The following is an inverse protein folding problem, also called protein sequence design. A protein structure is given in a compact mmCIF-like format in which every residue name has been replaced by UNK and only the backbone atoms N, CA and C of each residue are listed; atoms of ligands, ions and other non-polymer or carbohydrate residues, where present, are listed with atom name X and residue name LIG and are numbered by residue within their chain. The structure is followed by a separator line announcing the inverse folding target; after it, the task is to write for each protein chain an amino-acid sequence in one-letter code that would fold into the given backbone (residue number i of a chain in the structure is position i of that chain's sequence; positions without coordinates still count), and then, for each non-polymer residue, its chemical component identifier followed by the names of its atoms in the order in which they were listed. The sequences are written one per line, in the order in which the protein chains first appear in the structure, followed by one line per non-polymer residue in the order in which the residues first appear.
data_IF_204846875195
#
_entry.id   IF_204846875195
#
_cell.length_a   1.000
_cell.length_b   1.000
_cell.length_c   1.000
_cell.angle_alpha   90.00
_cell.angle_beta   90.00
_cell.angle_gamma   90.00
#
_symmetry.space_group_name_H-M   'P 1'
#
loop_
_entity.id
_entity.type
_entity.pdbx_description
1 polymer ?
#
# COMPACT_ATOMS: atom_id res chain seq x y z
N UNK A 1 12.35 6.94 -25.50
CA UNK A 1 11.63 7.39 -25.51
C UNK A 1 11.99 8.85 -24.43
N UNK A 2 11.21 9.51 -25.05
CA UNK A 2 10.38 11.26 -24.28
C UNK A 2 9.40 10.70 -24.08
N UNK A 3 9.21 10.50 -22.25
CA UNK A 3 8.36 10.36 -21.65
C UNK A 3 7.04 11.95 -22.16
N UNK A 4 6.30 12.18 -22.44
CA UNK A 4 5.24 13.95 -23.06
C UNK A 4 4.52 13.61 -21.81
N UNK A 5 4.47 14.61 -21.11
CA UNK A 5 3.74 14.80 -20.12
C UNK A 5 2.14 15.74 -21.00
N UNK A 6 1.29 15.68 -20.88
CA UNK A 6 0.17 16.59 -20.99
C UNK A 6 -0.44 17.36 -20.19
N UNK A 7 -1.40 18.14 -20.60
CA UNK A 7 -1.78 19.17 -19.61
C UNK A 7 -2.64 18.51 -18.27
N UNK A 8 -3.18 17.92 -18.29
CA UNK A 8 -3.87 17.05 -17.07
C UNK A 8 -2.49 16.49 -16.20
N UNK A 9 -1.57 16.16 -16.40
CA UNK A 9 -0.37 15.70 -16.23
C UNK A 9 0.50 16.65 -15.10
N UNK A 10 0.50 17.94 -15.53
CA UNK A 10 0.90 19.28 -15.51
C UNK A 10 -0.03 20.10 -14.09
N UNK A 11 -1.09 19.74 -14.43
CA UNK A 11 -2.41 20.21 -13.92
C UNK A 11 -2.20 19.89 -12.19
N UNK A 12 -2.08 17.91 -12.47
CA UNK A 12 -1.66 16.84 -11.40
C UNK A 12 -0.83 17.39 -10.76
N UNK A 13 0.41 17.68 -11.46
CA UNK A 13 1.51 17.95 -10.16
C UNK A 13 1.92 19.11 -9.88
N UNK A 14 1.56 20.16 -10.54
CA UNK A 14 1.30 21.83 -9.42
C UNK A 14 -0.10 21.43 -8.46
N UNK A 15 -1.13 20.71 -8.36
CA UNK A 15 -1.93 20.23 -7.50
C UNK A 15 -1.10 19.69 -6.59
N UNK A 16 0.03 18.54 -6.23
CA UNK A 16 -0.08 17.68 -5.66
C UNK A 16 1.74 18.07 -5.09
N UNK A 17 2.36 19.51 -6.12
CA UNK A 17 3.55 20.25 -5.38
C UNK A 17 2.68 21.00 -4.59
N UNK A 18 1.58 21.99 -4.81
CA UNK A 18 1.06 22.76 -3.66
C UNK A 18 0.90 22.25 -2.13
N UNK A 19 0.09 21.38 -2.49
CA UNK A 19 -0.38 20.04 -1.59
C UNK A 19 0.91 19.49 -0.21
N UNK A 20 2.20 19.49 -1.67
CA UNK A 20 3.31 18.89 -0.57
C UNK A 20 4.15 19.62 0.38
N UNK A 21 4.13 21.24 -0.50
CA UNK A 21 5.07 22.43 0.07
C UNK A 21 4.10 22.79 1.10
N UNK A 22 2.39 22.94 1.52
CA UNK A 22 1.71 23.69 2.07
C UNK A 22 1.48 22.56 3.54
N UNK A 23 1.58 21.53 2.68
CA UNK A 23 0.56 20.43 4.30
C UNK A 23 1.91 19.65 4.73
N UNK A 24 2.61 19.05 4.16
CA UNK A 24 3.71 18.00 4.29
C UNK A 24 5.12 18.62 4.89
N UNK A 25 5.60 19.92 4.09
CA UNK A 25 7.17 20.14 4.37
C UNK A 25 6.89 20.80 5.62
N UNK A 26 6.12 21.20 6.13
CA UNK A 26 5.52 21.96 7.25
C UNK A 26 5.97 21.15 8.71
N UNK A 27 5.56 19.46 8.64
CA UNK A 27 5.37 18.90 9.13
C UNK A 27 6.44 17.19 9.31
N UNK A 28 7.21 17.32 8.19
CA UNK A 28 7.98 16.11 7.48
C UNK A 28 9.42 16.17 8.88
N UNK A 29 10.37 17.24 9.06
CA UNK A 29 11.26 16.94 9.56
C UNK A 29 10.39 16.18 11.19
N UNK A 30 9.45 16.83 11.63
CA UNK A 30 9.33 16.54 13.13
C UNK A 30 8.29 15.07 13.12
N UNK A 31 8.03 14.57 12.14
CA UNK A 31 7.43 13.34 12.07
C UNK A 31 8.45 12.50 11.91
N UNK A 32 9.58 12.87 11.19
CA UNK A 32 11.22 11.71 10.76
C UNK A 32 11.23 11.74 12.59
N UNK A 33 11.83 12.76 13.05
CA UNK A 33 12.21 12.62 14.62
C UNK A 33 11.67 12.20 15.58
N UNK A 34 10.16 12.34 15.53
CA UNK A 34 9.49 11.49 16.04
C UNK A 34 8.69 10.48 16.50
N UNK A 35 9.06 9.66 15.09
CA UNK A 35 8.97 8.50 14.34
C UNK A 35 7.50 8.36 14.38
N UNK A 36 6.62 9.35 13.98
CA UNK A 36 5.12 9.30 13.89
C UNK A 36 4.77 9.36 11.97
N UNK A 37 3.62 8.69 12.08
CA UNK A 37 3.06 8.43 10.86
C UNK A 37 1.91 9.88 10.44
N UNK A 38 1.89 10.47 8.95
CA UNK A 38 1.22 11.72 8.23
C UNK A 38 0.05 11.29 8.96
N UNK A 39 -0.89 11.04 9.48
CA UNK A 39 -2.17 11.09 9.53
C UNK A 39 -3.07 11.92 8.97
N UNK A 40 -2.53 13.18 9.46
CA UNK A 40 -3.60 14.33 8.87
C UNK A 40 -3.45 14.54 7.26
N UNK A 41 -2.08 14.47 6.56
CA UNK A 41 -1.51 14.72 5.46
C UNK A 41 -2.21 13.22 4.39
N UNK A 42 -2.49 12.71 4.42
CA UNK A 42 -2.89 11.06 4.42
C UNK A 42 -4.33 11.27 3.98
N UNK A 43 -4.73 11.61 5.21
CA UNK A 43 -6.44 11.92 5.02
C UNK A 43 -6.61 13.10 4.12
N UNK A 44 -5.67 14.30 4.34
CA UNK A 44 -5.77 15.35 3.17
C UNK A 44 -5.92 14.89 1.93
N UNK A 45 -4.91 13.64 1.43
CA UNK A 45 -4.81 13.35 0.23
C UNK A 45 -5.87 12.36 -0.41
N UNK A 46 -6.53 11.51 0.86
CA UNK A 46 -7.47 11.27 0.29
C UNK A 46 -9.05 12.02 -0.05
N UNK A 47 -9.58 12.88 0.72
CA UNK A 47 -10.21 13.96 0.50
C UNK A 47 -9.89 14.86 -1.16
N UNK A 48 -8.78 14.63 -1.44
CA UNK A 48 -8.76 15.44 -2.93
C UNK A 48 -8.40 14.19 -4.01
N UNK A 49 -9.03 12.90 -3.54
CA UNK A 49 -8.88 11.90 -4.55
C UNK A 49 -7.82 10.81 -5.24
N UNK A 50 -6.62 11.65 -4.13
CA UNK A 50 -5.12 11.19 -4.20
C UNK A 50 -5.07 9.49 -4.25
N UNK A 51 -5.74 8.98 -2.89
CA UNK A 51 -5.67 7.31 -2.70
C UNK A 51 -6.12 6.23 -4.18
N UNK A 52 -6.51 6.44 -5.31
CA UNK A 52 -6.89 5.85 -5.77
C UNK A 52 -6.64 6.56 -7.33
N UNK A 53 -6.02 7.48 -7.31
CA UNK A 53 -5.72 7.64 -9.03
C UNK A 53 -5.41 6.94 -10.40
N UNK A 54 -4.72 6.08 -10.13
CA UNK A 54 -5.39 5.02 -11.34
C UNK A 54 -5.98 4.00 -11.57
N UNK A 55 -7.23 4.08 -10.39
CA UNK A 55 -8.22 3.68 -10.22
C UNK A 55 -9.45 4.09 -11.30
N UNK A 56 -10.49 3.02 -11.94
CA UNK A 56 -11.76 3.45 -12.35
C UNK A 56 -12.70 3.98 -11.68
N UNK A 57 -12.90 5.32 -11.66
CA UNK A 57 -14.01 6.05 -11.30
C UNK A 57 -15.39 5.04 -10.69
N UNK A 58 -15.69 3.84 -11.22
CA UNK A 58 -16.35 2.85 -10.87
C UNK A 58 -16.28 2.30 -9.34
N UNK A 59 -15.16 2.25 -9.27
CA UNK A 59 -14.18 1.85 -7.56
C UNK A 59 -14.01 3.00 -6.85
N UNK A 60 -14.51 4.32 -7.20
CA UNK A 60 -14.12 5.45 -6.33
C UNK A 60 -12.71 6.20 -6.56
N UNK A 61 -12.13 5.76 -7.99
CA UNK A 61 -10.73 6.24 -8.32
C UNK A 61 -10.85 6.98 -9.08
N UNK A 62 -10.24 7.98 -9.45
CA UNK A 62 -9.81 9.18 -10.10
C UNK A 62 -9.76 8.86 -11.52
N UNK A 63 -9.25 7.62 -12.34
CA UNK A 63 -9.44 7.07 -13.97
C UNK A 63 -8.32 7.79 -14.42
N UNK A 64 -7.08 8.01 -13.78
CA UNK A 64 -6.36 8.55 -14.26
C UNK A 64 -5.10 7.50 -14.66
N UNK A 65 -3.54 7.86 -15.50
CA UNK A 65 -3.24 6.68 -15.67
C UNK A 65 -1.94 6.36 -14.91
N UNK A 66 -0.88 5.44 -15.09
CA UNK A 66 0.06 5.39 -14.15
C UNK A 66 0.97 6.65 -14.44
N UNK A 67 1.10 7.30 -15.13
CA UNK A 67 2.28 8.52 -14.89
C UNK A 67 1.95 9.41 -13.84
N UNK A 68 0.21 9.77 -14.07
CA UNK A 68 -0.42 10.52 -12.92
C UNK A 68 -0.07 9.80 -11.83
N UNK A 69 -0.18 8.88 -11.16
CA UNK A 69 0.49 7.82 -10.40
C UNK A 69 1.75 8.37 -9.92
N UNK A 70 2.84 8.09 -10.85
CA UNK A 70 4.18 8.22 -10.79
C UNK A 70 4.58 9.63 -10.09
N UNK A 71 3.62 10.29 -10.98
CA UNK A 71 4.11 12.21 -10.62
C UNK A 71 3.46 13.16 -8.91
N UNK A 72 2.37 11.96 -8.44
CA UNK A 72 2.15 12.16 -6.96
C UNK A 72 3.04 12.12 -6.34
N UNK A 73 3.51 10.37 -6.71
CA UNK A 73 4.42 10.06 -5.96
C UNK A 73 5.70 10.56 -5.66
N UNK A 74 6.32 10.82 -7.08
CA UNK A 74 7.38 12.34 -6.91
C UNK A 74 7.03 13.50 -6.45
N UNK A 75 6.53 14.31 -6.55
CA UNK A 75 5.82 15.29 -5.70
C UNK A 75 6.30 15.25 -4.46
N UNK A 76 5.39 14.23 -3.26
CA UNK A 76 5.40 13.78 -2.44
C UNK A 76 6.58 13.47 -1.99
N UNK A 77 7.19 12.46 -2.41
CA UNK A 77 8.75 12.50 -2.33
C UNK A 77 9.54 12.99 -2.51
N UNK A 78 9.29 14.21 -3.10
CA UNK A 78 10.35 15.50 -2.87
C UNK A 78 10.42 16.30 -1.73
N UNK A 79 8.95 16.15 -1.36
CA UNK A 79 9.25 17.04 0.00
C UNK A 79 9.20 15.83 1.18
N UNK A 80 8.91 14.79 1.51
CA UNK A 80 9.36 13.88 1.97
C UNK A 80 8.77 12.32 1.78
N UNK A 81 9.66 10.88 1.72
CA UNK A 81 10.17 9.92 0.79
C UNK A 81 9.13 9.38 1.71
N UNK A 82 8.82 9.55 2.79
CA UNK A 82 8.08 8.41 3.92
C UNK A 82 6.47 8.75 3.64
N UNK A 83 5.99 10.06 3.24
CA UNK A 83 4.48 10.09 2.49
C UNK A 83 4.41 9.91 1.34
N UNK A 84 5.52 10.26 0.31
CA UNK A 84 5.68 9.40 -1.08
C UNK A 84 5.47 7.79 -0.63
N UNK A 85 6.32 7.06 0.13
CA UNK A 85 6.17 5.53 -0.35
C UNK A 85 4.85 5.40 0.80
N UNK A 86 3.96 5.74 1.56
CA UNK A 86 3.10 5.65 1.83
C UNK A 86 1.68 5.46 0.84
N UNK A 87 1.60 6.51 -0.16
CA UNK A 87 1.02 6.81 -0.88
C UNK A 87 0.90 5.42 -2.38
N UNK A 88 2.44 5.01 -2.54
CA UNK A 88 3.16 4.45 -3.28
C UNK A 88 2.48 2.62 -2.85
N UNK A 89 3.04 2.52 -1.32
CA UNK A 89 2.80 1.16 -0.83
C UNK A 89 1.24 0.81 -1.35
N UNK A 90 0.23 2.13 -0.80
CA UNK A 90 -1.14 2.23 -0.79
C UNK A 90 -1.53 1.87 -1.74
N UNK A 91 -1.33 2.55 -3.29
CA UNK A 91 -1.42 2.06 -4.47
C UNK A 91 -1.15 0.44 -4.97
N UNK A 92 -0.14 0.49 -5.40
CA UNK A 92 0.63 -0.24 -6.04
C UNK A 92 0.78 -1.73 -5.36
N UNK A 93 0.63 -1.49 -4.25
CA UNK A 93 0.85 -2.92 -3.43
C UNK A 93 -0.31 -3.49 -2.83
N UNK A 94 -1.10 -2.03 -1.80
CA UNK A 94 -1.92 -2.82 -1.43
C UNK A 94 -3.91 -3.02 -1.88
N UNK A 95 -3.64 -1.87 -2.70
CA UNK A 95 -4.73 -1.72 -3.81
C UNK A 95 -4.85 -2.90 -5.52
N UNK A 96 -3.62 -2.53 -5.92
CA UNK A 96 -3.70 -3.08 -6.85
C UNK A 96 -3.65 -4.44 -7.53
N UNK A 97 -3.59 -5.89 -6.40
CA UNK A 97 -3.69 -6.90 -6.20
C UNK A 97 -5.02 -7.53 -6.87
N UNK A 98 -5.89 -6.51 -5.77
CA UNK A 98 -7.25 -6.51 -5.68
C UNK A 98 -7.83 -5.92 -7.17
N UNK A 99 -7.41 -4.68 -6.98
CA UNK A 99 -7.96 -4.24 -8.77
C UNK A 99 -8.07 -5.12 -9.95
N UNK A 100 -6.75 -5.95 -10.07
CA UNK A 100 -6.17 -6.75 -11.09
C UNK A 100 -6.80 -8.15 -10.84
N UNK A 101 -7.00 -8.74 -9.68
CA UNK A 101 -6.96 -10.23 -9.22
C UNK A 101 -8.19 -10.29 -8.52
N UNK A 102 -8.40 -9.49 -7.68
CA UNK A 102 -9.83 -9.68 -7.51
C UNK A 102 -10.80 -9.64 -8.09
N UNK A 103 -12.36 -10.89 -7.26
CA UNK A 103 -13.89 -10.81 -7.73
C UNK A 103 -14.17 -9.26 -7.91
N UNK A 104 -15.50 -9.37 -8.63
CA UNK A 104 -16.16 -8.02 -8.15
C UNK A 104 -16.71 -7.78 -6.56
N UNK A 105 -16.68 -9.27 -6.14
CA UNK A 105 -17.31 -8.76 -4.57
C UNK A 105 -16.51 -8.59 -4.17
N UNK A 106 -15.25 -8.79 -4.03
CA UNK A 106 -13.95 -8.31 -3.44
C UNK A 106 -13.67 -6.64 -3.63
N UNK A 107 -13.30 -6.49 -5.13
CA UNK A 107 -13.98 -5.31 -5.28
C UNK A 107 -14.47 -4.22 -4.71
N UNK A 108 -15.57 -4.41 -4.43
CA UNK A 108 -16.57 -3.53 -4.01
C UNK A 108 -16.22 -3.57 -3.11
N UNK A 109 -15.89 -4.86 -2.35
CA UNK A 109 -16.12 -4.74 -0.94
C UNK A 109 -14.19 -3.95 -0.15
N UNK A 110 -13.54 -4.36 -0.89
CA UNK A 110 -11.81 -3.97 -0.55
C UNK A 110 -11.24 -2.78 -1.75
N UNK A 111 -11.69 -2.43 -3.09
CA UNK A 111 -10.87 -1.50 -3.90
C UNK A 111 -11.26 -0.44 -3.66
N UNK A 112 -13.02 -0.39 -3.50
CA UNK A 112 -13.52 0.37 -3.49
C UNK A 112 -13.23 1.81 -1.89
N UNK A 113 -13.49 1.21 -0.85
CA UNK A 113 -12.77 2.11 0.19
C UNK A 113 -11.43 2.64 0.09
N UNK A 114 -10.44 1.29 -0.83
CA UNK A 114 -9.02 1.78 -0.21
C UNK A 114 -8.90 2.86 -1.57
N UNK A 115 -9.83 2.90 -3.06
CA UNK A 115 -9.60 3.67 -3.85
C UNK A 115 -10.07 5.15 -3.26
N UNK A 116 -10.88 5.37 -2.19
CA UNK A 116 -11.64 6.23 -1.69
C UNK A 116 -10.58 6.98 -0.95
N UNK A 117 -9.66 6.09 0.04
CA UNK A 117 -8.90 6.42 1.05
C UNK A 117 -9.54 6.61 2.73
N UNK A 118 -10.53 5.82 2.17
CA UNK A 118 -11.77 5.50 3.50
C UNK A 118 -10.93 4.75 4.43
N UNK A 119 -10.25 3.67 3.80
CA UNK A 119 -9.23 2.24 4.21
C UNK A 119 -7.66 2.57 3.57
N UNK A 120 -6.89 2.45 4.35
CA UNK A 120 -5.14 2.28 4.01
C UNK A 120 -5.09 0.18 3.86
N UNK A 121 -4.34 0.39 2.40
CA UNK A 121 -3.71 -0.69 1.81
C UNK A 121 -2.26 -0.99 2.90
N UNK A 122 -1.74 -2.14 2.66
CA UNK A 122 -0.62 -2.75 2.99
C UNK A 122 -0.38 -4.09 1.92
N UNK A 123 0.94 -4.25 2.14
CA UNK A 123 1.18 -5.40 1.51
C UNK A 123 2.48 -6.14 2.13
N UNK A 124 1.74 -7.80 2.33
CA UNK A 124 3.15 -8.35 3.41
C UNK A 124 3.31 -9.50 2.40
N UNK A 125 4.71 -9.45 1.89
CA UNK A 125 5.84 -10.41 0.99
C UNK A 125 6.68 -10.73 2.00
N UNK A 126 7.32 -10.05 2.22
CA UNK A 126 9.05 -10.16 3.21
C UNK A 126 8.68 -10.69 4.41
N UNK A 127 9.88 -11.77 4.27
CA UNK A 127 10.34 -11.96 5.37
C UNK A 127 11.82 -12.05 5.56
N UNK A 128 12.25 -13.15 7.21
CA UNK A 128 13.71 -12.79 7.08
C UNK A 128 14.57 -13.45 6.18
N UNK A 129 14.28 -14.42 5.65
CA UNK A 129 14.42 -15.58 4.97
C UNK A 129 14.26 -15.34 3.62
N UNK A 130 12.99 -14.64 3.09
CA UNK A 130 12.71 -14.35 2.17
C UNK A 130 12.43 -13.36 1.34
N UNK A 131 13.71 -12.24 0.77
CA UNK A 131 13.74 -10.59 0.65
C UNK A 131 13.10 -11.08 -1.14
N UNK A 132 14.72 -10.51 -1.78
CA UNK A 132 14.75 -10.58 -3.15
C UNK A 132 14.30 -12.02 -3.71
N UNK A 133 14.45 -13.03 -2.95
CA UNK A 133 14.24 -14.63 -3.02
C UNK A 133 12.52 -14.74 -2.22
N UNK A 134 11.47 -13.73 -3.53
CA UNK A 134 10.19 -13.60 -2.84
C UNK A 134 9.29 -15.43 -2.90
N UNK A 135 10.07 -16.61 -3.78
CA UNK A 135 10.08 -17.75 -3.92
C UNK A 135 10.46 -18.71 -2.41
N UNK A 136 10.82 -17.88 -1.68
CA UNK A 136 11.50 -18.48 -0.52
C UNK A 136 10.20 -18.10 0.73
N UNK A 137 9.31 -17.51 0.56
CA UNK A 137 8.38 -17.25 1.71
C UNK A 137 7.81 -18.76 2.56
N UNK A 138 7.92 -18.57 3.78
CA UNK A 138 7.84 -19.80 4.60
C UNK A 138 6.59 -19.26 5.46
N UNK A 139 5.51 -18.54 4.95
CA UNK A 139 4.27 -18.44 5.94
C UNK A 139 3.50 -19.17 5.11
N UNK A 140 3.00 -20.33 5.88
CA UNK A 140 1.83 -21.29 5.21
C UNK A 140 0.39 -20.63 5.27
N UNK A 141 -0.28 -21.64 4.89
CA UNK A 141 -1.73 -20.66 4.56
C UNK A 141 -2.85 -22.35 4.59
N UNK A 142 -3.02 -23.18 5.45
CA UNK A 142 -3.61 -24.21 5.78
C UNK A 142 -5.19 -24.38 5.34
N UNK A 143 -6.02 -24.92 4.22
CA UNK A 143 -7.08 -25.17 4.50
C UNK A 143 -7.93 -25.96 5.34
N UNK A 144 -8.62 -25.18 6.01
CA UNK A 144 -9.48 -25.81 7.28
C UNK A 144 -11.14 -25.62 7.20
N UNK A 145 -11.80 -26.62 6.64
CA UNK A 145 -12.97 -26.54 6.15
C UNK A 145 -13.17 -25.49 4.89
N UNK A 146 -13.85 -24.11 5.34
CA UNK A 146 -14.52 -23.21 4.45
C UNK A 146 -12.96 -21.81 4.55
N UNK A 147 -12.38 -22.13 5.28
CA UNK A 147 -11.57 -21.32 5.60
C UNK A 147 -10.02 -21.52 5.19
N UNK A 148 -8.81 -20.50 5.37
CA UNK A 148 -7.79 -20.88 5.16
C UNK A 148 -6.81 -20.20 6.70
N UNK A 149 -6.09 -20.99 7.25
CA UNK A 149 -5.46 -20.75 8.75
C UNK A 149 -4.26 -20.29 8.17
N UNK A 150 -3.27 -19.30 8.66
CA UNK A 150 -2.61 -18.58 7.91
C UNK A 150 -1.26 -18.38 9.22
N UNK A 151 -0.84 -19.07 9.55
CA UNK A 151 0.59 -18.86 10.01
C UNK A 151 2.12 -18.63 9.50
N UNK A 152 2.79 -17.78 10.11
CA UNK A 152 3.85 -17.13 9.91
C UNK A 152 4.10 -15.62 9.90
N UNK A 153 5.50 -15.17 9.57
CA UNK A 153 5.45 -13.71 10.11
C UNK A 153 6.01 -12.57 8.56
N UNK A 154 5.88 -11.62 8.66
CA UNK A 154 6.15 -10.91 7.39
C UNK A 154 6.95 -9.17 8.27
N UNK A 155 7.65 -9.05 7.30
CA UNK A 155 8.79 -7.93 8.25
C UNK A 155 8.78 -6.47 7.43
N UNK A 156 9.47 -5.50 7.28
CA UNK A 156 9.21 -4.74 6.28
C UNK A 156 8.31 -4.06 5.56
N UNK A 157 6.57 -4.50 6.26
CA UNK A 157 5.66 -3.91 5.51
C UNK A 157 5.37 -2.22 5.77
N UNK A 158 5.61 -1.59 4.82
CA UNK A 158 5.09 -0.25 4.79
C UNK A 158 3.33 -0.22 5.11
N UNK A 159 3.60 0.78 5.55
CA UNK A 159 1.68 1.02 6.19
C UNK A 159 1.59 0.01 7.64
N UNK A 160 1.93 -1.05 7.88
CA UNK A 160 1.44 -2.01 8.98
C UNK A 160 1.47 -1.03 10.27
N UNK A 161 0.04 -1.67 11.09
CA UNK A 161 -0.20 -1.04 12.30
C UNK A 161 -1.05 -0.16 12.04
N UNK A 162 -1.26 0.66 10.48
CA UNK A 162 -2.15 2.03 10.43
C UNK A 162 -2.95 1.53 9.26
N UNK A 163 -2.56 0.97 8.34
CA UNK A 163 -3.28 0.10 7.33
C UNK A 163 -4.62 -0.88 8.01
N UNK A 164 -6.21 -1.04 7.32
CA UNK A 164 -7.06 -1.63 7.25
C UNK A 164 -7.03 -2.99 6.70
N UNK A 165 -6.30 -3.08 5.58
CA UNK A 165 -6.46 -3.85 4.56
C UNK A 165 -5.05 -4.20 3.98
N UNK A 166 -4.81 -5.88 4.41
CA UNK A 166 -3.41 -6.06 3.80
C UNK A 166 -3.32 -7.34 2.71
N UNK A 167 -2.67 -7.49 1.80
CA UNK A 167 -2.21 -8.23 0.71
C UNK A 167 -1.19 -9.12 1.34
N UNK A 168 -1.79 -10.36 2.07
CA UNK A 168 -0.35 -11.05 2.63
C UNK A 168 -0.84 -12.42 1.51
N UNK A 169 0.95 -13.17 1.35
CA UNK A 169 1.32 -14.20 0.92
C UNK A 169 1.62 -15.27 1.58
N UNK A 170 0.93 -16.50 1.16
CA UNK A 170 1.74 -17.36 1.77
C UNK A 170 1.30 -18.98 1.18
N UNK A 171 2.45 -19.65 1.54
CA UNK A 171 2.32 -20.82 0.60
C UNK A 171 1.31 -21.99 0.91
N UNK A 172 0.22 -22.16 -0.02
CA UNK A 172 -0.84 -23.05 0.19
C UNK A 172 -0.54 -24.85 -0.24
N UNK A 173 0.54 -24.95 -1.29
CA UNK A 173 0.74 -25.83 -1.51
C UNK A 173 2.46 -25.71 -1.67
N UNK A 174 3.07 -26.79 -0.53
CA UNK A 174 4.41 -26.78 -0.41
C UNK A 174 5.23 -27.63 -1.80
N UNK A 175 6.20 -27.56 -1.51
CA UNK A 175 7.02 -28.08 -2.50
C UNK A 175 7.19 -27.87 -4.19
N UNK A 176 6.55 -27.01 -4.62
CA UNK A 176 6.29 -26.72 -5.80
C UNK A 176 6.75 -25.14 -6.39
N UNK A 177 7.86 -24.92 -5.23
CA UNK A 177 8.12 -23.05 -5.12
C UNK A 177 7.05 -21.54 -5.64
N UNK A 178 7.46 -21.11 -6.37
CA UNK A 178 6.60 -19.39 -6.46
C UNK A 178 5.54 -20.19 -6.72
N UNK A 179 4.95 -21.60 -7.35
CA UNK A 179 3.69 -21.99 -7.76
C UNK A 179 2.46 -22.45 -7.13
N UNK A 180 3.42 -22.06 -5.64
CA UNK A 180 2.45 -23.20 -4.36
C UNK A 180 2.27 -21.85 -3.66
N UNK A 181 2.49 -20.46 -3.72
CA UNK A 181 2.15 -18.99 -3.23
C UNK A 181 0.73 -18.59 -3.77
N UNK A 182 -0.02 -18.13 -2.91
CA UNK A 182 -1.26 -17.73 -3.03
C UNK A 182 -1.00 -15.90 -2.10
N UNK A 183 -2.20 -15.41 -2.60
CA UNK A 183 -2.48 -14.19 -1.96
C UNK A 183 -4.02 -13.91 -1.31
N UNK A 184 -3.77 -13.54 0.01
CA UNK A 184 -4.88 -13.41 0.62
C UNK A 184 -5.02 -11.80 0.77
N UNK A 185 -6.20 -11.49 1.12
CA UNK A 185 -7.07 -10.33 1.86
C UNK A 185 -7.21 -10.45 3.44
N UNK A 186 -6.63 -9.70 3.85
CA UNK A 186 -6.55 -9.74 5.41
C UNK A 186 -6.89 -8.52 5.76
N UNK A 187 -8.10 -8.34 6.37
CA UNK A 187 -8.39 -7.60 7.37
C UNK A 187 -7.77 -7.04 8.67
N UNK A 188 -7.77 -6.17 9.07
CA UNK A 188 -7.17 -5.36 10.29
C UNK A 188 -8.13 -6.32 11.53
N UNK A 189 -7.57 -6.46 12.00
CA UNK A 189 -8.30 -7.50 13.38
C UNK A 189 -8.66 -8.60 13.28
N UNK A 190 -8.40 -9.27 12.21
CA UNK A 190 -8.33 -10.73 12.05
C UNK A 190 -7.99 -11.78 13.43
N UNK A 191 -8.64 -12.85 13.79
CA UNK A 191 -8.08 -13.36 14.89
C UNK A 191 -6.99 -13.71 14.38
N UNK A 192 -6.12 -13.89 15.60
CA UNK A 192 -4.42 -13.81 15.78
C UNK A 192 -3.49 -13.17 14.96
N UNK A 193 -4.40 -12.14 14.22
CA UNK A 193 -3.43 -10.82 13.54
C UNK A 193 -3.35 -9.69 14.44
N UNK A 194 -1.27 -10.02 14.51
CA UNK A 194 -0.74 -9.01 15.28
C UNK A 194 0.42 -8.52 14.39
N UNK A 195 0.95 -7.14 15.24
CA UNK A 195 1.91 -6.61 14.73
C UNK A 195 3.12 -6.59 15.78
N UNK A 196 4.09 -7.14 15.12
CA UNK A 196 5.32 -6.58 16.05
C UNK A 196 5.93 -5.37 16.40
N UNK A 197 7.50 -5.15 16.02
CA UNK A 197 8.61 -4.22 16.51
C UNK A 197 8.27 -3.50 15.37
N UNK A 198 8.30 -1.99 15.68
CA UNK A 198 9.00 -0.64 14.65
C UNK A 198 10.24 -1.03 14.30
N UNK A 199 9.85 -0.69 12.69
CA UNK A 199 11.60 -0.31 12.45
C UNK A 199 12.02 0.88 12.50
N UNK A 200 12.95 1.36 12.99
CA UNK A 200 13.47 3.30 12.30
C UNK A 200 14.43 2.86 11.32
N UNK A 201 13.90 3.53 10.43
CA UNK A 201 14.16 3.35 8.96
C UNK A 201 14.40 5.22 8.73
N UNK A 202 15.45 5.39 7.22
CA UNK A 202 15.50 6.84 7.08
C UNK A 202 14.79 6.92 6.12
N UNK A 203 13.90 5.84 5.42
CA UNK A 203 12.79 6.34 4.00
C UNK A 203 11.48 5.97 4.50
N UNK A 204 10.30 5.64 4.68
CA UNK A 204 9.13 5.09 5.21
C UNK A 204 9.64 3.89 6.62
N UNK A 205 8.39 3.88 7.25
CA UNK A 205 8.47 2.96 7.93
C UNK A 205 7.74 1.37 8.13
N UNK A 206 8.32 0.41 8.03
CA UNK A 206 7.90 -0.63 8.07
C UNK A 206 7.73 -1.16 9.64
N UNK A 207 6.42 -1.70 10.05
CA UNK A 207 6.04 -2.17 11.04
C UNK A 207 6.13 -3.46 10.81
N UNK A 208 6.17 -4.46 12.00
CA UNK A 208 6.31 -6.01 11.59
C UNK A 208 5.57 -6.48 12.95
#
# INVERSE_FOLDING_TARGET
MLFKTMDQHENLRSKIRAFAEEEVKPIAFMLDQENKFPTEAIKKLADMGMMGIPYPKEYGGEGLDVLSYAIAVEELSRVDGGTGVILSAHTSLGSYPIAAFGTEEQKQKYLVPLAKGEKLGAFGLTEENAGSDAGGTETTAVLEGDHYILNGEKIFITNAGKADIYIVFAVTTPDIGIHGISAFIVEKGAEGFSFGKHYDKKIGRAHV
#
